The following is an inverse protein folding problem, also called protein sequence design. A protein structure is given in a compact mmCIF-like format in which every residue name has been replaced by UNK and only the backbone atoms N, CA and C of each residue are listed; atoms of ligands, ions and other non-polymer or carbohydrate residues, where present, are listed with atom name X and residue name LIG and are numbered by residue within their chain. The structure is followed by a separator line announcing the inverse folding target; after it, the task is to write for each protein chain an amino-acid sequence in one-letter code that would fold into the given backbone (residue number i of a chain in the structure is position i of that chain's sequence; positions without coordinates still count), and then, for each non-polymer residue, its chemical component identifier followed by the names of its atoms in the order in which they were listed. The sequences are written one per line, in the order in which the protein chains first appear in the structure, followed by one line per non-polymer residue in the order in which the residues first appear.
data_IF_754047017369
#
_entry.id   IF_754047017369
#
_cell.length_a   1.000
_cell.length_b   1.000
_cell.length_c   1.000
_cell.angle_alpha   90.00
_cell.angle_beta   90.00
_cell.angle_gamma   90.00
#
_symmetry.space_group_name_H-M   'P 1'
#
loop_
_entity.id
_entity.type
_entity.pdbx_description
1 polymer ?
#
# COMPACT_ATOMS: atom_id res chain seq x y z
N UNK A 1 29.51 79.13 -9.35
CA UNK A 1 29.84 77.74 -10.00
C UNK A 1 29.00 76.74 -9.29
N UNK A 2 28.01 76.06 -9.16
CA UNK A 2 27.58 75.02 -8.21
C UNK A 2 27.92 73.44 -9.20
N UNK A 3 28.53 72.57 -8.44
CA UNK A 3 28.56 71.26 -9.32
C UNK A 3 27.09 70.84 -8.94
N UNK A 4 26.73 69.82 -9.87
CA UNK A 4 25.63 68.83 -10.02
C UNK A 4 25.31 67.42 -9.32
N UNK A 5 24.46 67.44 -8.34
CA UNK A 5 24.25 66.22 -7.56
C UNK A 5 23.96 64.94 -8.78
N UNK A 6 24.61 63.75 -8.10
CA UNK A 6 24.63 62.82 -8.82
C UNK A 6 23.54 61.79 -8.24
N UNK A 7 21.91 61.52 -8.30
CA UNK A 7 21.41 61.06 -8.18
C UNK A 7 21.64 59.50 -8.02
N UNK A 8 22.24 58.87 -7.53
CA UNK A 8 22.41 57.50 -7.23
C UNK A 8 21.37 56.46 -7.24
N UNK A 9 20.56 56.07 -7.98
CA UNK A 9 19.14 55.29 -8.44
C UNK A 9 19.26 53.84 -7.61
N UNK A 10 19.01 53.44 -6.54
CA UNK A 10 18.78 52.55 -6.32
C UNK A 10 18.37 51.37 -6.92
N UNK A 11 18.42 50.22 -7.50
CA UNK A 11 17.59 49.05 -8.35
C UNK A 11 17.35 48.64 -7.08
N UNK A 12 16.12 48.59 -6.76
CA UNK A 12 15.48 46.76 -6.01
C UNK A 12 15.38 46.44 -6.90
N UNK A 13 16.25 44.85 -6.52
CA UNK A 13 16.54 43.37 -7.14
C UNK A 13 15.05 42.66 -6.44
N UNK A 14 14.07 42.56 -6.91
CA UNK A 14 13.45 41.72 -5.96
C UNK A 14 13.98 40.53 -6.48
N UNK A 15 14.25 39.88 -5.61
CA UNK A 15 14.60 38.24 -5.80
C UNK A 15 13.56 37.37 -5.59
N UNK A 16 12.91 36.96 -7.21
CA UNK A 16 11.81 35.97 -6.97
C UNK A 16 12.54 34.66 -6.42
N UNK A 17 12.12 34.30 -4.94
CA UNK A 17 12.20 33.07 -4.15
C UNK A 17 11.37 32.04 -5.28
N UNK A 18 11.78 31.72 -6.24
CA UNK A 18 11.02 30.25 -6.85
C UNK A 18 11.15 29.18 -5.64
N UNK A 19 9.86 28.84 -5.13
CA UNK A 19 8.95 27.51 -4.80
C UNK A 19 9.73 26.59 -5.79
N UNK A 20 10.19 25.59 -5.57
CA UNK A 20 10.60 24.63 -6.35
C UNK A 20 9.78 23.63 -5.96
N UNK A 21 8.50 23.37 -6.82
CA UNK A 21 7.55 22.24 -6.30
C UNK A 21 8.43 20.82 -6.63
N UNK A 22 9.16 20.17 -5.84
CA UNK A 22 9.46 19.14 -5.83
C UNK A 22 8.76 18.18 -6.20
N UNK A 23 7.89 18.00 -7.20
CA UNK A 23 7.15 16.64 -7.54
C UNK A 23 7.60 15.11 -7.39
N UNK A 24 7.50 15.07 -6.05
CA UNK A 24 7.60 13.52 -5.40
C UNK A 24 6.77 12.68 -6.11
N UNK A 25 7.20 12.18 -7.73
CA UNK A 25 6.46 11.19 -8.32
C UNK A 25 6.64 10.05 -7.83
N UNK A 26 5.60 9.73 -7.23
CA UNK A 26 4.78 8.45 -6.67
C UNK A 26 5.24 7.29 -7.79
N UNK A 27 5.96 7.33 -7.67
CA UNK A 27 6.12 6.41 -9.71
C UNK A 27 5.24 5.05 -9.35
N UNK A 28 4.06 5.63 -10.34
CA UNK A 28 2.90 3.94 -10.68
C UNK A 28 3.66 3.50 -11.95
N UNK A 29 4.72 2.77 -11.51
CA UNK A 29 4.82 1.78 -12.89
C UNK A 29 4.25 0.78 -12.64
N UNK A 30 3.34 1.09 -13.81
CA UNK A 30 2.19 -0.10 -13.92
C UNK A 30 3.31 -1.05 -14.56
N UNK A 31 3.50 -2.30 -14.17
CA UNK A 31 4.30 -3.42 -14.87
C UNK A 31 3.57 -4.03 -16.01
N UNK A 32 4.35 -3.72 -17.15
CA UNK A 32 3.48 -4.34 -18.26
C UNK A 32 4.34 -6.48 -17.94
N UNK A 33 3.41 -6.80 -17.80
CA UNK A 33 3.63 -8.28 -16.92
C UNK A 33 2.37 -8.85 -18.37
N UNK A 34 2.86 -9.24 -19.51
CA UNK A 34 1.84 -10.50 -20.26
C UNK A 34 1.91 -11.63 -19.68
N UNK A 35 0.86 -12.29 -18.73
CA UNK A 35 0.54 -13.46 -18.37
C UNK A 35 -0.54 -13.73 -17.22
N UNK A 36 -1.48 -12.74 -17.18
CA UNK A 36 -2.45 -12.39 -16.52
C UNK A 36 -2.75 -10.66 -16.10
N UNK A 37 -4.24 -10.90 -16.77
CA UNK A 37 -4.44 -9.41 -16.99
C UNK A 37 -4.68 -9.01 -15.43
N UNK A 38 -4.13 -7.90 -14.57
CA UNK A 38 -5.04 -7.51 -13.50
C UNK A 38 -6.30 -7.44 -13.51
N UNK A 39 -7.08 -8.45 -12.59
CA UNK A 39 -8.74 -9.01 -12.91
C UNK A 39 -9.24 -7.54 -12.38
N UNK A 40 -9.10 -6.82 -11.44
CA UNK A 40 -9.46 -5.63 -11.49
C UNK A 40 -10.52 -5.53 -9.82
N UNK A 41 -10.14 -6.83 -9.36
CA UNK A 41 -10.90 -7.00 -8.06
C UNK A 41 -10.83 -5.93 -7.17
N UNK A 42 -12.20 -5.92 -6.39
CA UNK A 42 -12.72 -4.71 -5.77
C UNK A 42 -13.24 -5.52 -4.71
N UNK A 43 -12.68 -5.22 -3.30
CA UNK A 43 -13.51 -5.83 -2.29
C UNK A 43 -14.39 -5.03 -1.26
N UNK A 44 -15.43 -4.92 -0.68
CA UNK A 44 -15.96 -4.07 0.35
C UNK A 44 -15.57 -4.82 1.70
N UNK A 45 -15.03 -5.46 1.89
CA UNK A 45 -14.86 -6.48 3.33
C UNK A 45 -13.91 -7.54 3.37
N UNK A 46 -13.36 -7.63 4.21
CA UNK A 46 -12.08 -8.94 4.41
C UNK A 46 -13.38 -10.09 4.40
N UNK A 47 -14.60 -10.42 4.39
CA UNK A 47 -15.27 -11.44 3.85
C UNK A 47 -15.14 -11.70 2.28
N UNK A 48 -15.32 -10.59 1.24
CA UNK A 48 -15.01 -10.91 -0.02
C UNK A 48 -13.75 -11.43 -0.52
N UNK A 49 -12.70 -10.64 0.37
CA UNK A 49 -11.50 -11.21 0.09
C UNK A 49 -11.69 -12.91 0.76
N UNK A 50 -11.63 -13.41 1.73
CA UNK A 50 -11.72 -14.34 1.81
C UNK A 50 -12.55 -15.42 1.06
N UNK A 51 -13.87 -15.16 0.72
CA UNK A 51 -14.28 -15.83 -0.47
C UNK A 51 -13.50 -15.64 -1.74
N UNK A 52 -13.16 -15.31 -2.10
CA UNK A 52 -11.97 -15.12 -2.91
C UNK A 52 -10.43 -15.94 -2.86
N UNK A 53 -9.98 -15.59 -2.13
CA UNK A 53 -9.04 -16.51 -1.57
C UNK A 53 -9.04 -18.17 -1.63
N UNK A 54 -10.36 -18.68 -0.85
CA UNK A 54 -10.86 -19.42 -0.90
C UNK A 54 -11.00 -20.13 -2.22
N UNK A 55 -11.38 -19.66 -3.09
CA UNK A 55 -11.89 -19.70 -4.61
C UNK A 55 -10.76 -20.11 -5.37
N UNK A 56 -9.46 -19.33 -4.89
CA UNK A 56 -8.51 -19.33 -5.59
C UNK A 56 -7.62 -20.78 -4.66
N UNK A 57 -7.47 -20.91 -3.78
CA UNK A 57 -7.34 -21.91 -3.16
C UNK A 57 -7.51 -23.47 -3.70
N UNK A 58 -8.92 -23.68 -4.32
CA UNK A 58 -9.41 -24.60 -4.58
C UNK A 58 -9.24 -25.22 -5.76
N UNK A 59 -8.52 -23.81 -6.88
CA UNK A 59 -8.12 -24.02 -8.20
C UNK A 59 -7.19 -25.20 -8.59
N UNK A 60 -7.23 -25.97 -9.37
CA UNK A 60 -5.98 -27.05 -9.69
C UNK A 60 -4.54 -26.56 -10.01
N UNK A 61 -4.77 -25.09 -10.74
CA UNK A 61 -3.63 -24.19 -11.11
C UNK A 61 -3.74 -22.77 -10.80
N UNK A 62 -2.99 -21.79 -10.67
CA UNK A 62 -3.02 -20.49 -10.59
C UNK A 62 -1.92 -19.99 -11.93
N UNK A 63 -2.30 -19.19 -12.49
CA UNK A 63 -1.14 -18.05 -13.23
C UNK A 63 -0.91 -16.79 -12.49
N UNK A 64 -0.31 -16.21 -12.47
CA UNK A 64 0.05 -14.93 -11.73
C UNK A 64 0.84 -14.15 -12.95
N UNK A 65 0.63 -13.20 -12.70
CA UNK A 65 1.68 -11.40 -13.32
C UNK A 65 2.37 -10.79 -12.38
N UNK A 66 2.07 -11.41 -11.20
CA UNK A 66 3.23 -10.69 -9.65
C UNK A 66 4.37 -11.29 -9.78
N UNK A 67 4.93 -10.61 -9.29
CA UNK A 67 6.93 -11.12 -8.77
C UNK A 67 7.10 -11.75 -7.85
N UNK A 68 5.73 -11.97 -6.76
CA UNK A 68 5.82 -13.58 -5.89
C UNK A 68 4.98 -14.23 -6.20
N UNK A 69 5.14 -15.39 -5.98
CA UNK A 69 4.82 -16.40 -5.77
C UNK A 69 3.68 -16.60 -4.82
N UNK A 70 2.69 -17.22 -4.98
CA UNK A 70 1.30 -17.56 -4.46
C UNK A 70 1.35 -17.60 -2.84
N UNK A 71 2.43 -18.10 -2.37
CA UNK A 71 2.57 -18.29 -1.14
C UNK A 71 3.35 -16.96 -0.27
N UNK A 72 4.39 -16.49 -1.21
CA UNK A 72 4.76 -14.98 -0.71
C UNK A 72 3.72 -13.80 -0.72
N UNK A 73 2.83 -14.50 -1.70
CA UNK A 73 1.98 -13.09 -1.91
C UNK A 73 0.74 -13.35 -0.51
N UNK A 74 0.41 -13.78 -0.31
CA UNK A 74 -0.68 -14.61 1.07
C UNK A 74 -0.10 -14.32 2.71
N UNK A 75 1.55 -14.46 2.49
CA UNK A 75 2.89 -14.38 3.93
C UNK A 75 2.48 -12.76 4.12
N UNK A 76 2.65 -11.93 2.99
CA UNK A 76 2.86 -10.54 2.81
C UNK A 76 1.55 -9.81 3.25
N UNK A 77 0.42 -10.51 2.45
CA UNK A 77 -1.21 -9.88 3.20
C UNK A 77 -1.16 -9.95 4.21
N UNK A 78 -0.52 -11.62 5.27
CA UNK A 78 -1.15 -11.86 6.27
C UNK A 78 -0.12 -11.03 7.58
N UNK A 79 1.25 -10.86 7.16
CA UNK A 79 2.01 -9.71 7.52
C UNK A 79 1.31 -8.20 8.18
N UNK A 80 0.61 -7.60 6.55
CA UNK A 80 0.10 -6.60 6.73
C UNK A 80 -1.39 -6.43 7.87
N UNK A 81 -1.82 -7.49 7.76
CA UNK A 81 -2.98 -7.53 8.69
C UNK A 81 -2.25 -7.32 10.20
N UNK A 82 -1.06 -8.84 10.86
CA UNK A 82 -0.71 -8.74 11.85
C UNK A 82 -0.01 -7.85 12.36
N UNK A 83 0.50 -7.08 11.52
CA UNK A 83 1.04 -5.57 12.11
C UNK A 83 -0.09 -4.66 12.22
N UNK A 84 -0.62 -4.51 11.77
CA UNK A 84 -2.13 -3.16 12.62
C UNK A 84 -2.47 -3.92 13.78
N UNK A 85 -2.43 -4.88 14.43
CA UNK A 85 -2.86 -5.46 15.62
C UNK A 85 -1.42 -5.17 16.68
N UNK A 86 -0.27 -6.02 15.95
CA UNK A 86 1.12 -5.56 17.18
C UNK A 86 2.08 -4.50 16.53
N UNK A 87 1.83 -3.85 15.61
CA UNK A 87 2.71 -2.90 15.26
C UNK A 87 3.85 -3.33 14.16
N UNK A 88 4.04 -2.31 13.40
CA UNK A 88 4.98 -2.14 11.81
C UNK A 88 6.19 -2.48 12.78
N UNK A 89 7.56 -3.08 12.04
CA UNK A 89 8.58 -3.21 12.33
C UNK A 89 9.35 -1.58 12.25
N UNK A 90 8.94 -0.79 10.86
CA UNK A 90 9.37 0.27 10.30
C UNK A 90 8.82 1.32 10.36
N UNK A 91 8.33 2.75 10.41
CA UNK A 91 7.22 3.44 10.49
C UNK A 91 8.35 4.55 9.47
N UNK A 92 7.23 4.68 8.00
CA UNK A 92 7.80 6.23 7.74
C UNK A 92 7.32 7.61 8.82
N UNK A 93 8.36 8.61 8.18
CA UNK A 93 8.13 9.92 8.74
C UNK A 93 6.89 10.33 9.23
N UNK A 94 6.76 10.71 10.24
CA UNK A 94 5.43 11.39 10.55
C UNK A 94 4.57 12.42 9.88
N UNK A 95 5.84 13.47 9.01
CA UNK A 95 5.23 14.16 8.66
C UNK A 95 5.36 13.36 6.71
N UNK A 96 5.31 12.78 6.52
CA UNK A 96 4.94 11.82 5.45
C UNK A 96 3.50 11.25 5.47
N UNK A 97 3.40 10.54 6.58
CA UNK A 97 2.04 9.95 7.60
C UNK A 97 0.94 11.06 7.34
N UNK A 98 1.48 12.07 7.75
CA UNK A 98 0.10 12.98 7.95
C UNK A 98 0.02 14.08 7.13
N UNK A 99 1.19 13.52 5.50
CA UNK A 99 0.64 14.47 4.24
C UNK A 99 0.28 13.30 3.23
N UNK A 100 1.32 12.89 2.29
CA UNK A 100 1.47 12.00 1.44
C UNK A 100 0.31 10.48 1.99
N UNK A 101 1.13 10.08 3.30
CA UNK A 101 -0.44 8.70 3.66
C UNK A 101 -1.31 8.85 3.67
N UNK A 102 -2.10 9.98 4.46
CA UNK A 102 -3.03 10.32 4.67
C UNK A 102 -4.01 10.63 3.12
N UNK A 103 -3.49 11.14 1.98
CA UNK A 103 -4.19 11.84 0.92
C UNK A 103 -4.05 10.84 0.19
N UNK A 104 -2.94 9.71 -0.07
CA UNK A 104 -3.20 8.65 -0.34
C UNK A 104 -3.94 7.29 0.01
N UNK A 105 -4.32 7.26 1.55
CA UNK A 105 -5.36 6.27 1.87
C UNK A 105 -6.93 6.74 1.77
N UNK A 106 -7.10 8.28 1.72
CA UNK A 106 -7.95 8.77 0.98
C UNK A 106 -8.68 8.50 -0.17
N UNK A 107 -7.55 8.84 -0.86
CA UNK A 107 -7.58 8.85 -2.49
C UNK A 107 -8.43 6.76 -2.65
N UNK A 108 -7.73 6.08 -2.05
CA UNK A 108 -7.77 4.55 -2.00
C UNK A 108 -8.95 4.42 -1.63
N UNK A 109 -9.56 4.97 -0.48
CA UNK A 109 -10.72 4.62 0.44
C UNK A 109 -12.12 5.55 -0.73
N UNK A 110 -11.86 6.62 -1.44
CA UNK A 110 -12.77 7.00 -2.47
C UNK A 110 -12.91 6.37 -3.68
N UNK A 111 -11.58 5.85 -4.07
CA UNK A 111 -11.77 5.06 -5.44
C UNK A 111 -12.19 3.98 -5.23
N UNK A 112 -12.69 3.59 -3.69
CA UNK A 112 -12.78 1.88 -3.55
C UNK A 112 -11.90 0.82 -3.91
N UNK A 113 -10.72 1.48 -4.16
CA UNK A 113 -9.42 0.34 -4.99
C UNK A 113 -7.98 0.71 -3.91
N UNK A 114 -7.30 0.23 -3.93
CA UNK A 114 -5.65 0.59 -3.64
C UNK A 114 -4.85 0.09 -4.77
N UNK A 115 -4.24 0.69 -5.24
CA UNK A 115 -2.77 0.48 -6.64
C UNK A 115 -1.19 0.57 -5.43
N UNK A 116 -0.33 -0.37 -5.75
CA UNK A 116 0.82 -0.01 -5.30
C UNK A 116 2.01 -1.19 -6.05
N UNK A 117 2.99 -1.11 -5.84
CA UNK A 117 3.74 -2.19 -6.43
C UNK A 117 3.61 -3.59 -5.86
N UNK A 118 2.84 -4.56 -6.27
CA UNK A 118 2.92 -5.91 -5.87
C UNK A 118 4.54 -6.38 -5.39
N UNK A 119 5.42 -6.38 -5.29
CA UNK A 119 6.88 -6.98 -5.16
C UNK A 119 7.22 -6.20 -3.94
N UNK A 120 6.75 -5.16 -3.51
CA UNK A 120 7.31 -3.91 -2.11
C UNK A 120 7.08 -4.58 -1.06
N UNK A 121 8.08 -5.17 0.08
CA UNK A 121 8.07 -5.61 1.23
C UNK A 121 7.58 -4.71 1.87
N UNK A 122 7.08 -5.13 2.73
CA UNK A 122 6.50 -3.95 4.42
C UNK A 122 8.12 -3.92 4.76
N UNK A 123 8.02 -2.39 5.17
CA UNK A 123 9.90 -1.86 5.64
C UNK A 123 10.09 -2.61 7.27
N UNK A 124 11.49 -3.34 7.13
CA UNK A 124 11.92 -4.42 7.74
C UNK A 124 10.89 -5.14 8.56
N UNK A 125 9.75 -5.68 7.58
CA UNK A 125 9.48 -7.37 7.96
C UNK A 125 10.46 -8.24 7.54
N UNK A 126 10.34 -9.54 7.79
CA UNK A 126 11.27 -10.33 7.62
C UNK A 126 11.32 -10.87 5.78
N UNK A 127 12.22 -11.34 5.05
CA UNK A 127 11.83 -11.88 4.22
C UNK A 127 10.90 -12.81 3.48
N UNK A 128 10.38 -12.59 2.57
CA UNK A 128 9.67 -13.54 1.77
C UNK A 128 10.11 -14.75 1.13
N UNK A 129 10.37 -16.03 2.15
CA UNK A 129 10.41 -17.05 1.84
C UNK A 129 9.91 -17.67 0.49
N UNK A 130 9.89 -17.47 -0.69
CA UNK A 130 9.47 -18.36 -2.06
C UNK A 130 9.60 -19.66 -1.54
N UNK A 131 9.87 -21.06 -0.48
CA UNK A 131 9.67 -22.23 -0.31
C UNK A 131 8.99 -22.31 0.49
N UNK A 132 7.93 -21.50 0.77
CA UNK A 132 6.81 -21.56 1.89
C UNK A 132 6.00 -22.60 0.95
N UNK A 133 5.59 -23.59 1.72
CA UNK A 133 4.21 -24.44 0.70
C UNK A 133 2.67 -23.58 0.99
N UNK A 134 1.91 -23.35 0.13
CA UNK A 134 1.19 -22.69 0.41
C UNK A 134 -0.27 -22.75 0.79
N UNK A 135 -0.58 -24.16 1.45
CA UNK A 135 -0.87 -24.47 2.72
C UNK A 135 -0.79 -23.66 4.35
N UNK A 136 0.09 -23.43 4.44
CA UNK A 136 0.51 -23.09 5.99
C UNK A 136 -0.06 -21.23 5.54
N UNK A 137 0.52 -20.94 4.38
CA UNK A 137 0.13 -19.22 3.79
C UNK A 137 -1.03 -18.99 3.67
N UNK A 138 -1.78 -19.84 2.97
CA UNK A 138 -3.63 -19.87 3.14
C UNK A 138 -4.00 -19.88 5.06
N UNK A 139 -3.63 -20.71 5.68
CA UNK A 139 -4.21 -20.95 6.68
C UNK A 139 -3.61 -19.41 7.67
N UNK A 140 -2.34 -19.37 7.19
CA UNK A 140 -1.92 -17.82 8.45
C UNK A 140 -2.85 -16.94 7.72
N UNK A 141 -2.73 -16.66 6.23
CA UNK A 141 -4.16 -15.24 6.12
C UNK A 141 -5.13 -15.30 6.90
N UNK A 142 -5.87 -16.41 6.83
CA UNK A 142 -7.28 -16.62 7.18
C UNK A 142 -7.03 -16.65 8.67
N UNK A 143 -6.48 -17.18 9.57
CA UNK A 143 -6.40 -16.74 10.99
C UNK A 143 -5.76 -15.39 11.18
N UNK A 144 -4.77 -14.85 10.56
CA UNK A 144 -4.58 -12.89 10.70
C UNK A 144 -5.97 -12.52 10.33
N UNK A 145 -7.08 -12.74 9.26
CA UNK A 145 -8.03 -12.13 9.03
C UNK A 145 -9.47 -12.14 10.61
N UNK A 146 -8.96 -13.57 10.73
CA UNK A 146 -10.19 -13.90 11.61
C UNK A 146 -9.83 -13.08 13.28
N UNK A 147 -8.00 -12.92 13.71
CA UNK A 147 -7.70 -12.12 14.88
C UNK A 147 -8.20 -10.85 14.13
N UNK A 148 -8.18 -10.36 13.22
CA UNK A 148 -8.10 -8.41 12.84
C UNK A 148 -9.76 -8.43 13.50
N UNK A 149 -10.76 -9.54 12.67
CA UNK A 149 -11.83 -9.20 13.28
C UNK A 149 -12.63 -9.27 14.57
N UNK A 150 -11.75 -10.01 15.03
CA UNK A 150 -11.99 -10.50 16.94
C UNK A 150 -11.24 -9.40 17.95
N UNK A 151 -10.20 -8.55 17.29
CA UNK A 151 -9.33 -7.72 17.78
C UNK A 151 -9.99 -7.13 18.65
N UNK A 152 -9.76 -7.47 20.30
CA UNK A 152 -10.65 -6.09 21.18
C UNK A 152 -9.64 -5.35 21.41
N UNK A 153 -8.37 -5.23 21.56
CA UNK A 153 -7.13 -3.92 21.49
C UNK A 153 -7.55 -2.68 20.55
N UNK A 154 -6.64 -1.81 21.14
CA UNK A 154 -6.16 -0.97 20.05
C UNK A 154 -5.48 -1.64 18.77
N UNK A 155 -5.27 -0.38 17.67
CA UNK A 155 -4.73 -1.11 16.58
C UNK A 155 -3.96 -0.15 16.24
N UNK A 156 -2.72 -0.79 16.09
CA UNK A 156 -1.57 0.32 15.77
C UNK A 156 -1.09 1.26 14.64
N UNK A 157 -0.51 2.32 14.75
CA UNK A 157 -0.41 2.97 13.11
C UNK A 157 -0.26 2.45 11.93
N UNK A 158 -0.53 2.66 10.98
CA UNK A 158 -0.30 2.03 9.89
C UNK A 158 1.14 2.66 9.58
N UNK A 159 2.46 2.03 9.50
CA UNK A 159 3.64 2.59 8.93
C UNK A 159 3.81 3.59 8.01
N UNK A 160 2.79 3.79 6.86
CA UNK A 160 2.23 4.89 5.84
C UNK A 160 1.33 5.73 6.18
N UNK A 161 0.37 5.55 6.83
CA UNK A 161 -1.32 5.98 6.55
C UNK A 161 -1.67 6.70 8.15
N UNK A 162 -0.34 6.44 9.16
CA UNK A 162 -0.43 6.75 9.76
C UNK A 162 -2.31 6.09 11.26
N UNK A 163 -2.43 7.09 12.11
CA UNK A 163 -3.44 6.20 13.12
C UNK A 163 -4.89 6.27 11.70
N UNK A 164 -5.38 4.71 11.76
CA UNK A 164 -6.09 4.11 11.07
C UNK A 164 -7.35 3.72 12.34
N UNK A 165 -8.84 3.89 12.08
CA UNK A 165 -9.80 3.48 13.21
C UNK A 165 -10.16 1.90 12.18
N UNK A 166 -10.60 1.05 13.69
CA UNK A 166 -11.02 -0.07 13.03
C UNK A 166 -11.88 -0.63 11.47
N UNK A 167 -12.55 0.45 11.36
CA UNK A 167 -13.44 0.03 9.74
C UNK A 167 -12.46 0.79 8.72
N UNK A 168 -11.62 1.90 9.39
CA UNK A 168 -10.52 2.30 8.09
C UNK A 168 -9.89 1.17 7.63
N UNK A 169 -8.74 0.59 8.85
CA UNK A 169 -8.21 -0.49 8.70
C UNK A 169 -8.93 -1.99 7.73
N UNK A 170 -10.30 -2.30 8.18
CA UNK A 170 -10.73 -3.45 7.68
C UNK A 170 -10.77 -3.14 6.10
N UNK A 171 -11.00 -1.93 5.28
CA UNK A 171 -10.99 -1.47 4.40
C UNK A 171 -9.74 -1.33 3.73
N UNK A 172 -8.83 -0.72 4.30
CA UNK A 172 -7.11 -0.66 3.67
C UNK A 172 -6.98 -2.47 3.21
N UNK A 173 -7.49 -3.24 4.44
CA UNK A 173 -6.46 -4.78 4.48
C UNK A 173 -7.68 -5.63 3.21
N UNK A 174 -9.15 -5.04 2.88
CA UNK A 174 -9.75 -5.47 1.95
C UNK A 174 -9.55 -5.00 0.42
N UNK A 175 -8.68 -3.93 0.43
CA UNK A 175 -8.66 -3.11 -0.46
C UNK A 175 -6.89 -3.91 -1.23
N UNK A 176 -6.07 -4.01 -0.11
CA UNK A 176 -4.74 -4.59 0.18
C UNK A 176 -4.90 -6.03 -0.99
N UNK A 177 -5.94 -6.67 -0.44
CA UNK A 177 -5.87 -8.29 -0.71
C UNK A 177 -6.61 -8.11 -2.42
N UNK A 178 -7.44 -7.23 -2.30
CA UNK A 178 -8.22 -6.89 -3.71
C UNK A 178 -6.97 -6.85 -4.77
N UNK A 179 -5.64 -6.26 -4.41
CA UNK A 179 -4.62 -5.50 -5.44
C UNK A 179 -3.93 -6.50 -5.83
N UNK A 180 -3.60 -7.40 -4.50
CA UNK A 180 -2.70 -8.31 -4.11
C UNK A 180 -3.10 -9.77 -5.06
N UNK A 181 -4.92 -10.10 -5.04
CA UNK A 181 -5.47 -11.20 -5.44
C UNK A 181 -5.59 -10.92 -6.76
N UNK A 182 -5.72 -9.66 -7.92
CA UNK A 182 -6.20 -9.54 -8.96
C UNK A 182 -4.82 -9.90 -9.50
N UNK A 183 -3.85 -9.86 -8.97
CA UNK A 183 -3.06 -10.73 -10.09
C UNK A 183 -2.61 -12.15 -10.33
N UNK A 184 -3.69 -12.68 -9.32
CA UNK A 184 -3.86 -14.53 -9.61
C UNK A 184 -4.97 -14.82 -10.11
N UNK A 185 -5.21 -15.61 -11.42
CA UNK A 185 -6.71 -16.49 -12.39
C UNK A 185 -5.98 -17.42 -12.35
N UNK A 186 -7.41 -18.53 -12.29
CA UNK A 186 -7.23 -19.91 -12.53
C UNK A 186 -7.03 -20.04 -13.67
N UNK A 187 -6.33 -21.23 -14.58
CA UNK A 187 -6.23 -21.47 -15.56
C UNK A 187 -7.39 -22.93 -15.42
N UNK A 188 -8.38 -22.49 -17.15
CA UNK A 188 -9.41 -23.39 -17.57
C UNK A 188 -8.52 -24.94 -17.18
#
# INVERSE_FOLDING_TARGET
MPHPAVRRRRRLVLGAIGVGAAAIGVGFAASRGSAGADRGLRFASLADARDELTRLAQARSLVSAAAWNWAQTLTHCAQSIEYSMSGFPEMKPALFQRTVGTAAISVFAWRGRMTHDLGEPIPGAPALDAGVPAGPAIERLLASMQAFIQWPGTLRPHFAYGELAKPEYERAHAMHLANHLSAFATTA
#
